data_IF_986796011485
#
_entry.id   IF_986796011485
#
_cell.length_a   1.000
_cell.length_b   1.000
_cell.length_c   1.000
_cell.angle_alpha   90.00
_cell.angle_beta   90.00
_cell.angle_gamma   90.00
#
_symmetry.space_group_name_H-M   'P 1'
#
loop_
_entity.id
_entity.type
_entity.pdbx_description
1 polymer ?
#
# COMPACT_ATOMS: atom_id res chain seq x y z
N UNK A 1 -10.30 21.40 21.12
CA UNK A 1 -10.24 23.05 20.44
C UNK A 1 -8.57 22.25 20.25
N UNK A 2 -8.18 21.86 18.96
CA UNK A 2 -7.30 21.20 18.50
C UNK A 2 -6.57 22.77 18.08
N UNK A 3 -5.05 22.92 18.58
CA UNK A 3 -4.47 23.99 18.33
C UNK A 3 -3.68 23.72 16.33
N UNK A 4 -4.14 24.59 15.79
CA UNK A 4 -4.38 24.93 14.30
C UNK A 4 -2.61 25.28 14.09
N UNK A 5 -1.64 25.82 15.05
CA UNK A 5 -0.52 26.41 14.78
C UNK A 5 1.02 25.32 14.70
N UNK A 6 0.38 24.29 14.64
CA UNK A 6 1.46 23.56 14.40
C UNK A 6 1.64 22.20 13.17
N UNK A 7 0.80 22.65 11.75
CA UNK A 7 0.62 22.26 10.72
C UNK A 7 2.54 22.13 10.38
N UNK A 8 2.94 21.54 9.68
CA UNK A 8 4.35 21.53 9.52
C UNK A 8 4.51 22.05 8.22
N UNK A 9 5.58 23.32 7.58
CA UNK A 9 5.24 23.78 6.62
C UNK A 9 5.28 23.07 5.09
N UNK A 10 5.71 21.81 5.18
CA UNK A 10 5.93 20.99 4.16
C UNK A 10 5.64 19.78 4.52
N UNK A 11 4.03 19.09 4.69
CA UNK A 11 3.53 17.59 5.23
C UNK A 11 4.66 16.20 4.34
N UNK A 12 5.04 17.03 3.10
CA UNK A 12 5.92 15.76 2.43
C UNK A 12 7.22 15.18 3.27
N UNK A 13 8.06 16.83 3.58
CA UNK A 13 9.44 16.61 4.60
C UNK A 13 9.40 15.43 5.93
N UNK A 14 8.02 15.34 6.03
CA UNK A 14 7.85 14.74 7.36
C UNK A 14 7.82 12.98 6.65
N UNK A 15 7.13 12.82 5.41
CA UNK A 15 6.42 11.87 4.95
C UNK A 15 7.75 10.68 4.54
N UNK A 16 8.87 11.22 4.35
CA UNK A 16 9.94 10.45 3.91
C UNK A 16 10.94 9.81 5.51
N UNK A 17 10.87 10.71 6.46
CA UNK A 17 11.35 10.32 7.94
C UNK A 17 10.21 9.28 8.03
N UNK A 18 9.58 9.69 8.28
CA UNK A 18 8.23 8.96 8.95
C UNK A 18 7.84 7.11 7.76
N UNK A 19 8.30 7.73 6.84
CA UNK A 19 8.31 6.08 6.14
C UNK A 19 9.74 5.19 6.62
N UNK A 20 10.86 6.06 6.61
CA UNK A 20 12.13 5.33 7.64
C UNK A 20 12.25 4.56 8.65
N UNK A 21 11.23 5.42 9.81
CA UNK A 21 10.93 4.69 10.46
C UNK A 21 10.07 3.08 10.74
N UNK A 22 8.88 3.76 9.85
CA UNK A 22 7.70 2.38 9.31
C UNK A 22 8.68 1.40 9.02
N UNK A 23 9.60 1.62 8.08
CA UNK A 23 10.01 0.35 7.76
C UNK A 23 11.49 -0.47 8.56
N UNK A 24 12.09 0.50 9.17
CA UNK A 24 13.01 0.05 10.54
C UNK A 24 12.10 -0.76 11.80
N UNK A 25 10.79 -0.13 11.74
CA UNK A 25 9.81 -0.85 12.86
C UNK A 25 9.25 -2.47 11.97
N UNK A 26 8.88 -2.22 10.73
CA UNK A 26 8.53 -3.45 10.58
C UNK A 26 9.62 -4.26 9.55
N UNK A 27 10.38 -3.67 9.89
CA UNK A 27 11.87 -5.20 9.73
C UNK A 27 12.07 -5.83 10.96
N UNK A 28 12.47 -5.27 12.27
CA UNK A 28 12.61 -5.01 13.55
C UNK A 28 11.37 -6.21 14.03
N UNK A 29 10.03 -6.16 13.77
CA UNK A 29 9.06 -6.94 13.71
C UNK A 29 9.69 -8.62 13.05
N UNK A 30 9.55 -7.86 11.95
CA UNK A 30 9.28 -9.17 10.67
C UNK A 30 10.96 -10.49 11.24
N UNK A 31 11.85 -9.87 12.16
CA UNK A 31 12.85 -10.61 12.82
C UNK A 31 12.64 -11.74 13.51
N UNK A 32 10.93 -11.31 14.22
CA UNK A 32 9.95 -12.40 15.16
C UNK A 32 9.43 -13.54 14.48
N UNK A 33 8.79 -13.04 12.98
CA UNK A 33 8.05 -14.01 12.29
C UNK A 33 8.89 -15.17 11.17
N UNK A 34 8.90 -16.16 11.55
CA UNK A 34 8.91 -17.67 11.01
C UNK A 34 8.37 -17.82 9.61
N UNK A 35 9.38 -16.81 8.91
CA UNK A 35 8.42 -16.73 7.06
C UNK A 35 8.22 -18.24 6.62
N UNK A 36 8.97 -19.29 6.65
CA UNK A 36 9.27 -20.13 6.05
C UNK A 36 7.86 -21.24 6.55
N UNK A 37 7.26 -20.76 7.32
CA UNK A 37 5.68 -21.37 7.62
C UNK A 37 4.61 -21.14 6.41
N UNK A 38 4.86 -20.38 6.07
CA UNK A 38 3.66 -19.98 5.25
C UNK A 38 4.47 -20.15 3.42
N UNK A 39 3.50 -20.55 2.98
CA UNK A 39 3.24 -20.98 1.18
C UNK A 39 3.03 -19.76 0.30
N UNK A 40 2.03 -18.67 1.25
CA UNK A 40 1.81 -17.59 1.13
C UNK A 40 1.50 -16.63 2.07
N UNK A 41 1.94 -15.25 1.92
CA UNK A 41 1.43 -14.07 2.28
C UNK A 41 0.74 -12.93 1.81
N UNK A 42 0.06 -12.60 2.77
CA UNK A 42 -0.81 -11.14 1.98
C UNK A 42 -0.34 -9.85 3.00
N UNK A 43 0.15 -8.72 2.29
CA UNK A 43 -0.09 -7.76 2.84
C UNK A 43 -1.04 -7.14 2.44
N UNK A 44 -1.46 -6.41 3.91
CA UNK A 44 -2.79 -4.94 3.92
C UNK A 44 -2.29 -4.61 4.24
N UNK A 45 -2.53 -3.12 3.41
CA UNK A 45 -1.71 -1.54 4.22
C UNK A 45 -2.61 -0.56 3.46
N UNK A 46 -2.40 0.52 4.17
CA UNK A 46 -2.91 1.50 4.18
C UNK A 46 -2.28 3.04 4.31
N UNK A 47 -1.78 3.77 3.09
CA UNK A 47 -1.03 5.44 3.57
C UNK A 47 0.32 4.45 3.92
N UNK A 48 1.29 5.44 4.51
CA UNK A 48 2.35 5.01 4.83
C UNK A 48 2.73 3.43 5.29
N UNK A 49 1.75 3.11 5.91
CA UNK A 49 1.95 1.13 5.64
C UNK A 49 2.31 0.74 4.28
N UNK A 50 1.60 1.58 3.59
CA UNK A 50 2.13 0.55 1.76
C UNK A 50 3.61 0.38 1.45
N UNK A 51 4.39 1.82 2.23
CA UNK A 51 5.52 1.59 2.18
C UNK A 51 6.30 0.36 2.77
N UNK A 52 6.23 0.19 4.20
CA UNK A 52 6.55 -0.92 5.12
C UNK A 52 6.09 -2.59 4.19
N UNK A 53 5.09 -2.47 3.71
CA UNK A 53 4.62 -3.76 3.51
C UNK A 53 5.16 -4.12 1.75
N UNK A 54 5.57 -3.04 0.79
CA UNK A 54 6.43 -3.00 -0.18
C UNK A 54 7.84 -2.92 0.26
N UNK A 55 8.91 -2.62 1.41
CA UNK A 55 10.06 -3.08 1.61
C UNK A 55 10.07 -4.69 2.05
N UNK A 56 8.71 -4.90 3.18
CA UNK A 56 8.86 -6.54 3.45
C UNK A 56 8.98 -7.34 2.12
N UNK A 57 8.16 -6.96 1.23
CA UNK A 57 7.73 -7.81 0.35
C UNK A 57 9.31 -7.81 -0.91
N UNK A 58 9.80 -6.89 -1.10
CA UNK A 58 11.30 -6.98 -1.32
C UNK A 58 12.29 -7.81 -0.75
N UNK A 59 12.40 -7.19 0.80
CA UNK A 59 13.30 -8.30 1.51
C UNK A 59 12.90 -10.08 1.79
N UNK A 60 11.60 -10.08 1.67
CA UNK A 60 11.51 -11.63 1.45
C UNK A 60 11.65 -12.19 0.23
N UNK A 61 11.28 -11.55 -0.58
CA UNK A 61 11.52 -12.16 -2.05
C UNK A 61 12.95 -12.26 -2.13
N UNK A 62 14.27 -11.59 -1.59
CA UNK A 62 15.48 -11.96 -1.56
C UNK A 62 15.85 -13.00 -0.55
N UNK A 63 14.64 -13.39 0.94
CA UNK A 63 15.52 -14.11 1.75
C UNK A 63 14.50 -15.51 1.69
N UNK A 64 12.92 -15.24 1.22
CA UNK A 64 12.51 -16.66 1.23
C UNK A 64 11.78 -17.03 -0.27
N UNK A 65 12.81 -17.38 -0.89
CA UNK A 65 12.44 -17.16 -2.78
C UNK A 65 11.19 -18.66 -3.22
N UNK A 66 10.63 -19.29 -2.08
CA UNK A 66 9.56 -19.76 -2.54
C UNK A 66 8.24 -19.51 -1.83
N UNK A 67 7.71 -18.05 -1.28
CA UNK A 67 6.76 -17.91 -0.51
C UNK A 67 6.25 -17.04 -2.22
N UNK A 68 4.57 -17.25 -1.94
CA UNK A 68 4.00 -16.00 -2.77
C UNK A 68 3.58 -14.70 -2.00
N UNK A 69 4.03 -13.99 -2.31
CA UNK A 69 3.63 -12.50 -1.95
C UNK A 69 2.45 -11.83 -2.55
N UNK A 70 1.47 -11.66 -1.67
CA UNK A 70 0.25 -10.80 -1.98
C UNK A 70 0.23 -9.39 -1.38
N UNK A 71 0.06 -7.92 -2.49
CA UNK A 71 0.43 -7.11 -1.73
C UNK A 71 -1.29 -6.34 -2.03
N UNK A 72 -2.35 -5.72 -1.42
CA UNK A 72 -3.62 -5.00 -1.08
C UNK A 72 -3.02 -3.41 -0.54
N UNK A 73 -2.58 -2.56 -1.58
CA UNK A 73 -1.69 -1.50 -1.42
C UNK A 73 -3.22 -0.22 -1.13
N UNK A 74 -3.73 -0.27 -0.12
CA UNK A 74 -4.72 1.21 -0.04
C UNK A 74 -4.58 2.63 0.13
N UNK A 75 -4.77 3.78 -0.91
CA UNK A 75 -4.47 5.01 -0.49
C UNK A 75 -2.39 4.94 -0.44
N UNK A 76 -2.16 4.52 -1.53
CA UNK A 76 -0.69 4.33 -1.49
C UNK A 76 0.12 6.02 -1.43
N UNK A 77 0.90 6.34 -0.48
CA UNK A 77 1.80 7.50 -0.72
C UNK A 77 2.75 7.31 -1.97
N UNK A 78 3.30 8.35 -2.46
CA UNK A 78 4.59 8.72 -2.91
C UNK A 78 5.71 8.07 -2.96
N UNK A 79 6.23 7.79 -2.05
CA UNK A 79 7.37 6.63 -1.38
C UNK A 79 6.79 5.43 -1.44
N UNK A 80 6.32 4.70 -2.00
CA UNK A 80 5.78 3.59 -1.79
C UNK A 80 6.01 3.03 -3.34
N UNK A 81 6.27 4.30 -4.60
CA UNK A 81 6.12 3.78 -5.93
C UNK A 81 7.87 3.24 -6.56
N UNK A 82 8.86 3.43 -5.16
CA UNK A 82 10.07 2.49 -5.45
C UNK A 82 9.83 1.08 -5.35
N UNK A 83 8.84 0.84 -4.43
CA UNK A 83 8.62 -0.68 -3.57
C UNK A 83 7.96 -1.50 -4.67
N UNK A 84 6.76 -0.96 -5.45
CA UNK A 84 6.07 -1.62 -6.48
C UNK A 84 6.46 -1.51 -7.70
N UNK A 85 7.54 -1.05 -7.96
CA UNK A 85 8.39 -1.15 -9.57
C UNK A 85 9.40 -2.13 -9.28
N UNK A 86 9.89 -2.52 -8.34
CA UNK A 86 10.55 -3.32 -7.45
C UNK A 86 10.03 -4.95 -7.28
N UNK A 87 9.29 -4.92 -6.56
CA UNK A 87 8.61 -6.18 -6.12
C UNK A 87 8.36 -6.80 -7.11
N UNK A 88 7.83 -6.23 -8.84
CA UNK A 88 7.80 -6.72 -9.64
C UNK A 88 8.52 -7.69 -10.55
N UNK A 89 9.93 -7.46 -10.23
CA UNK A 89 10.88 -7.93 -10.58
C UNK A 89 11.68 -9.00 -9.88
N UNK A 90 11.57 -9.25 -8.26
CA UNK A 90 12.54 -9.80 -7.71
C UNK A 90 11.73 -11.25 -7.10
N UNK A 91 10.36 -11.17 -7.58
CA UNK A 91 10.41 -12.64 -6.92
C UNK A 91 10.15 -13.64 -7.71
N UNK A 92 11.06 -14.78 -8.02
CA UNK A 92 10.53 -16.04 -8.78
C UNK A 92 9.61 -16.74 -8.37
N UNK A 93 8.51 -16.41 -7.68
CA UNK A 93 6.77 -17.13 -7.29
C UNK A 93 5.96 -15.89 -7.61
N UNK A 94 6.72 -14.96 -8.04
CA UNK A 94 5.28 -13.58 -8.74
C UNK A 94 4.94 -12.94 -7.05
N UNK A 95 4.77 -11.94 -7.65
CA UNK A 95 3.93 -10.74 -6.29
C UNK A 95 3.38 -10.54 -7.10
N UNK A 96 1.88 -10.39 -6.48
CA UNK A 96 0.75 -9.89 -7.40
C UNK A 96 0.40 -8.91 -6.37
N UNK A 97 -0.09 -6.99 -7.22
CA UNK A 97 -0.13 -6.14 -6.50
C UNK A 97 -1.70 -5.53 -6.98
N UNK A 98 -2.34 -5.21 -5.83
CA UNK A 98 -3.26 -4.43 -5.93
C UNK A 98 -3.25 -3.24 -5.56
N UNK A 99 -3.76 -2.10 -6.09
CA UNK A 99 -3.98 -0.36 -5.79
C UNK A 99 -5.69 -0.30 -5.66
N UNK A 100 -5.68 0.32 -4.56
CA UNK A 100 -7.02 1.03 -4.23
C UNK A 100 -6.91 2.27 -4.18
N UNK A 101 -7.53 3.37 -4.72
CA UNK A 101 -7.47 4.82 -4.17
C UNK A 101 -8.64 5.50 -4.40
N UNK A 102 -8.78 6.44 -3.82
CA UNK A 102 -9.91 8.00 -4.17
C UNK A 102 -9.11 8.72 -5.18
N UNK A 103 -10.42 9.19 -5.70
CA UNK A 103 -9.66 10.39 -6.92
C UNK A 103 -9.63 11.88 -6.21
N UNK A 104 -10.00 12.00 -4.89
CA UNK A 104 -10.50 13.38 -3.62
C UNK A 104 -9.10 13.14 -3.11
N UNK A 105 -8.14 12.29 -2.88
CA UNK A 105 -6.86 11.81 -2.50
C UNK A 105 -5.94 13.00 -2.51
N UNK A 106 -6.20 13.94 -1.03
CA UNK A 106 -5.31 15.37 -1.13
C UNK A 106 -3.57 14.40 -1.08
N UNK A 107 -3.06 13.17 -0.65
CA UNK A 107 -1.82 13.05 -0.39
C UNK A 107 -1.21 12.49 -1.90
N UNK A 108 -1.84 12.14 -2.67
CA UNK A 108 -1.46 11.28 -3.97
C UNK A 108 -2.48 12.17 -5.09
N UNK A 109 -1.65 12.49 -6.02
CA UNK A 109 -2.67 13.51 -7.20
C UNK A 109 -2.43 11.85 -8.06
N UNK A 110 -4.18 11.65 -8.25
CA UNK A 110 -4.86 9.97 -8.99
C UNK A 110 -4.19 10.45 -9.97
N UNK A 111 -3.67 10.88 -11.20
CA UNK A 111 -3.74 10.94 -12.07
C UNK A 111 -1.93 10.12 -12.36
N UNK A 112 -1.20 10.74 -11.43
CA UNK A 112 0.18 10.42 -11.55
C UNK A 112 -0.24 9.20 -10.91
N UNK A 113 -0.64 8.22 -10.12
CA UNK A 113 -0.92 6.97 -9.53
C UNK A 113 -1.69 6.15 -10.28
N UNK A 114 -2.43 6.73 -11.38
CA UNK A 114 -3.05 6.03 -11.93
C UNK A 114 -2.18 5.56 -13.27
N UNK A 115 -1.33 6.52 -13.72
CA UNK A 115 -0.59 6.35 -14.92
C UNK A 115 0.74 5.56 -14.73
N UNK A 116 1.07 5.57 -13.45
CA UNK A 116 2.53 4.78 -12.88
C UNK A 116 1.50 3.30 -12.55
N UNK A 117 0.44 3.04 -12.06
CA UNK A 117 -0.03 1.94 -12.04
C UNK A 117 0.16 1.02 -13.53
N UNK A 118 -0.30 1.68 -14.66
CA UNK A 118 -1.06 1.58 -16.26
C UNK A 118 0.75 1.19 -16.81
N UNK A 119 1.50 2.11 -16.41
CA UNK A 119 3.22 1.78 -17.19
C UNK A 119 3.52 0.41 -16.48
N UNK A 120 2.95 0.14 -14.88
CA UNK A 120 3.61 -1.14 -14.91
C UNK A 120 2.62 -1.87 -14.78
N UNK A 121 1.66 -2.10 -15.14
CA UNK A 121 0.92 -2.97 -15.54
C UNK A 121 0.45 -3.78 -13.86
N UNK A 122 0.18 -2.88 -13.08
CA UNK A 122 -0.83 -2.98 -11.92
C UNK A 122 -1.98 -2.67 -11.99
N UNK A 123 -2.70 -3.54 -11.23
CA UNK A 123 -3.97 -3.88 -10.90
C UNK A 123 -4.34 -2.55 -9.60
N UNK A 124 -5.27 -1.60 -10.59
CA UNK A 124 -5.86 -0.46 -9.94
C UNK A 124 -7.34 -0.13 -10.33
N UNK A 125 -7.71 0.17 -8.64
CA UNK A 125 -8.98 0.61 -8.74
C UNK A 125 -9.08 2.01 -8.04
N UNK A 126 -9.67 2.88 -8.64
CA UNK A 126 -10.14 4.36 -8.05
C UNK A 126 -10.98 5.08 -8.05
N UNK A 127 -11.46 5.20 -6.80
CA UNK A 127 -12.87 5.34 -6.70
C UNK A 127 -13.41 6.98 -6.21
N UNK A 128 -14.60 6.98 -7.87
CA UNK A 128 -14.71 8.43 -7.44
C UNK A 128 -14.83 9.34 -6.58
N UNK A 129 -14.79 10.68 -6.28
CA UNK A 129 -14.64 11.10 -4.87
C UNK A 129 -13.97 10.73 -3.94
N UNK A 130 -13.86 9.31 -3.58
CA UNK A 130 -13.22 8.91 -2.54
C UNK A 130 -12.03 9.38 -2.33
N UNK A 131 -11.83 10.21 -0.93
CA UNK A 131 -10.74 11.02 0.11
C UNK A 131 -9.59 9.83 0.39
N UNK A 132 -8.76 9.98 1.07
CA UNK A 132 -7.20 8.90 2.01
C UNK A 132 -7.65 7.94 2.66
N UNK A 133 -9.02 7.92 2.95
CA UNK A 133 -9.48 7.14 3.69
C UNK A 133 -10.71 5.91 2.64
N UNK A 134 -10.59 6.27 1.63
CA UNK A 134 -11.56 5.72 0.28
C UNK A 134 -13.14 6.24 0.45
N UNK A 135 -13.52 7.44 1.06
CA UNK A 135 -14.59 7.49 1.66
C UNK A 135 -15.45 8.59 1.15
N UNK A 136 -16.59 8.89 -0.04
CA UNK A 136 -16.85 9.62 -0.76
C UNK A 136 -18.10 10.59 0.18
N UNK A 137 -17.95 10.55 1.27
CA UNK A 137 -18.85 11.33 2.16
C UNK A 137 -20.67 10.64 2.49
N UNK A 138 -20.52 9.60 1.14
CA UNK A 138 -21.87 9.34 0.72
C UNK A 138 -21.98 7.55 1.46
N UNK A 139 -22.62 7.12 2.63
CA UNK A 139 -22.53 6.42 3.45
C UNK A 139 -22.95 4.71 2.79
N UNK A 140 -23.77 4.80 1.90
CA UNK A 140 -24.09 3.72 1.64
C UNK A 140 -23.05 3.23 0.30
N UNK A 141 -22.47 4.37 -0.57
CA UNK A 141 -21.20 4.14 -1.71
C UNK A 141 -20.16 3.92 -0.41
N UNK A 142 -20.00 4.19 0.38
CA UNK A 142 -18.95 3.79 1.15
C UNK A 142 -18.41 2.62 1.34
N UNK A 143 -20.24 1.98 2.12
CA UNK A 143 -20.15 0.52 2.53
C UNK A 143 -19.98 -0.09 1.09
N UNK A 144 -20.58 0.22 0.21
CA UNK A 144 -20.49 -0.80 -1.33
C UNK A 144 -19.36 -0.98 -1.64
N UNK A 145 -18.18 0.49 -1.64
CA UNK A 145 -16.68 0.41 -1.78
C UNK A 145 -15.93 -0.82 -0.55
N UNK A 146 -16.21 -0.37 0.55
CA UNK A 146 -15.40 -1.28 1.73
C UNK A 146 -16.14 -2.64 1.49
N UNK A 147 -16.89 -3.16 0.85
CA UNK A 147 -17.62 -5.03 0.13
C UNK A 147 -16.80 -5.10 -0.64
N UNK A 148 -16.30 -4.23 -1.86
CA UNK A 148 -15.98 -4.74 -3.20
C UNK A 148 -13.85 -5.21 -2.83
N UNK A 149 -13.68 -3.90 -1.31
CA UNK A 149 -12.32 -4.18 -1.42
C UNK A 149 -12.49 -5.74 -0.52
N UNK A 150 -13.24 -5.96 0.49
CA UNK A 150 -12.71 -6.86 1.03
C UNK A 150 -13.40 -8.71 -0.08
N UNK A 151 -14.20 -8.30 -1.16
CA UNK A 151 -14.09 -9.37 -2.14
C UNK A 151 -12.74 -9.59 -2.44
N UNK A 152 -11.76 -8.80 -2.82
CA UNK A 152 -10.63 -8.88 -3.53
C UNK A 152 -9.83 -9.66 -2.18
N UNK A 153 -9.83 -9.10 -0.78
CA UNK A 153 -9.37 -10.33 0.04
C UNK A 153 -9.61 -11.50 0.00
N UNK A 154 -11.21 -11.52 -0.24
CA UNK A 154 -11.29 -13.38 -0.04
C UNK A 154 -11.13 -14.16 -1.39
N UNK A 155 -11.09 -13.37 -2.28
CA UNK A 155 -10.18 -14.04 -3.53
C UNK A 155 -8.90 -14.43 -3.37
N UNK A 156 -8.24 -13.61 -2.69
CA UNK A 156 -6.84 -14.08 -2.24
C UNK A 156 -6.47 -14.74 -1.72
N UNK A 157 -7.38 -15.00 -0.08
CA UNK A 157 -6.93 -16.03 0.55
C UNK A 157 -7.40 -17.77 0.44
#
# INVERSE_FOLDING_TARGET
IRDSSRMPEHPFDNLKETAKTVCACAEAWAEHVDWEKYDKIAFVSKSVGTVAAGFLTRRLAETCGCVQIVNLFLTPIEPTFKYLTEAKNGTKMGSSQIVFSGTADQWMEPELLADFCRKHGIEHHAYAGGNHSIETGHVLRDVEIAKEIVGFYEKLL
#
